data_IF_029455015278
#
_entry.id   IF_029455015278
#
_cell.length_a   1.000
_cell.length_b   1.000
_cell.length_c   1.000
_cell.angle_alpha   90.00
_cell.angle_beta   90.00
_cell.angle_gamma   90.00
#
_symmetry.space_group_name_H-M   'P 1'
#
loop_
_entity.id
_entity.type
_entity.pdbx_description
1 polymer ?
#
# COMPACT_ATOMS: atom_id res chain seq x y z
N UNK A 1 42.89 4.54 -17.64
CA UNK A 1 43.19 2.76 -17.62
C UNK A 1 41.75 2.67 -17.23
N UNK A 2 41.01 2.43 -18.49
CA UNK A 2 40.24 1.90 -18.44
C UNK A 2 39.97 0.43 -18.29
N UNK A 3 39.96 -0.09 -17.02
CA UNK A 3 39.79 -1.82 -16.70
C UNK A 3 38.96 -2.26 -17.51
N UNK A 4 38.96 -3.28 -18.45
CA UNK A 4 38.42 -4.21 -19.22
C UNK A 4 37.46 -4.87 -17.62
N UNK A 5 36.34 -4.30 -18.54
CA UNK A 5 35.23 -5.48 -17.24
C UNK A 5 34.88 -6.82 -18.18
N UNK A 6 35.74 -7.63 -17.81
CA UNK A 6 35.50 -8.82 -17.70
C UNK A 6 34.48 -9.56 -16.90
N UNK A 7 33.63 -9.14 -17.19
CA UNK A 7 31.89 -10.28 -16.62
C UNK A 7 32.46 -11.87 -17.64
N UNK A 8 32.77 -12.53 -17.03
CA UNK A 8 32.89 -14.12 -18.20
C UNK A 8 31.53 -14.08 -17.93
N UNK A 9 30.80 -14.38 -20.07
CA UNK A 9 29.50 -14.57 -19.24
C UNK A 9 28.87 -16.20 -18.73
N UNK A 10 29.57 -17.12 -18.39
CA UNK A 10 29.29 -17.99 -17.16
C UNK A 10 29.01 -17.39 -15.99
N UNK A 11 29.65 -16.60 -15.52
CA UNK A 11 28.88 -15.52 -13.84
C UNK A 11 27.85 -15.47 -14.08
N UNK A 12 26.62 -15.32 -15.56
CA UNK A 12 25.55 -14.28 -15.24
C UNK A 12 24.44 -15.92 -15.31
N UNK A 13 24.91 -17.39 -15.27
CA UNK A 13 23.94 -18.54 -14.93
C UNK A 13 24.15 -18.69 -13.37
N UNK A 14 24.39 -18.38 -12.62
CA UNK A 14 24.56 -18.29 -11.50
C UNK A 14 23.37 -17.71 -10.74
N UNK A 15 22.99 -16.67 -11.53
CA UNK A 15 21.75 -15.48 -11.06
C UNK A 15 20.56 -16.50 -11.25
N UNK A 16 19.76 -17.05 -11.06
CA UNK A 16 18.34 -17.48 -10.52
C UNK A 16 17.06 -16.85 -11.71
N UNK A 17 16.92 -15.69 -11.65
CA UNK A 17 16.20 -14.41 -12.58
C UNK A 17 16.24 -13.60 -13.17
N UNK A 18 17.61 -13.77 -14.05
CA UNK A 18 17.92 -12.53 -15.46
C UNK A 18 18.24 -11.17 -14.78
N UNK A 19 17.99 -11.09 -13.31
CA UNK A 19 18.56 -9.27 -12.38
C UNK A 19 19.51 -9.02 -12.77
N UNK A 20 20.10 -9.90 -12.48
CA UNK A 20 21.55 -9.15 -13.18
C UNK A 20 22.07 -8.47 -14.76
N UNK A 21 21.12 -9.39 -15.40
CA UNK A 21 21.13 -8.63 -16.72
C UNK A 21 20.11 -7.57 -16.85
N UNK A 22 19.22 -7.45 -16.11
CA UNK A 22 18.25 -6.01 -16.17
C UNK A 22 19.01 -5.27 -15.69
N UNK A 23 19.96 -5.23 -14.34
CA UNK A 23 20.22 -4.38 -13.65
C UNK A 23 21.35 -4.15 -14.57
N UNK A 24 22.60 -4.52 -15.24
CA UNK A 24 23.68 -4.33 -16.17
C UNK A 24 22.68 -3.60 -17.64
N UNK A 25 21.73 -3.83 -18.22
CA UNK A 25 20.95 -3.34 -19.31
C UNK A 25 20.09 -1.80 -18.82
N UNK A 26 20.42 -1.81 -17.79
CA UNK A 26 19.77 -0.20 -17.38
C UNK A 26 18.12 -0.32 -16.93
N UNK A 27 17.45 -1.29 -16.91
CA UNK A 27 16.12 -1.57 -16.62
C UNK A 27 15.89 -1.18 -15.21
N UNK A 28 15.21 0.05 -15.18
CA UNK A 28 14.30 0.52 -13.46
C UNK A 28 13.23 0.19 -12.99
N UNK A 29 12.54 -1.23 -13.48
CA UNK A 29 10.94 -1.82 -13.25
C UNK A 29 11.48 -3.22 -12.95
N UNK A 30 11.03 -3.45 -11.05
CA UNK A 30 11.46 -4.25 -10.57
C UNK A 30 13.27 -4.79 -10.29
N UNK A 31 14.10 -3.41 -9.90
CA UNK A 31 15.06 -3.45 -9.14
C UNK A 31 14.78 -4.07 -7.73
N UNK A 32 15.81 -4.75 -7.09
CA UNK A 32 16.10 -5.41 -6.10
C UNK A 32 16.01 -3.93 -5.44
N UNK A 33 15.28 -4.08 -3.82
CA UNK A 33 15.87 -3.17 -2.73
C UNK A 33 17.03 -3.18 -2.77
N UNK A 34 17.86 -1.43 -2.42
CA UNK A 34 18.80 -1.21 -2.20
C UNK A 34 19.49 -1.90 -0.68
N UNK A 35 20.72 -1.53 -0.55
CA UNK A 35 21.00 -2.11 0.88
C UNK A 35 20.81 -1.66 1.88
N UNK A 36 19.82 -1.07 2.69
CA UNK A 36 18.97 -0.51 3.59
C UNK A 36 18.93 -1.48 4.82
N UNK A 37 19.76 -1.24 5.59
CA UNK A 37 20.34 -1.82 6.67
C UNK A 37 19.12 -2.11 7.66
N UNK A 38 18.16 -2.21 6.86
CA UNK A 38 16.77 -2.09 7.43
C UNK A 38 15.72 -3.27 6.99
N UNK A 39 14.57 -4.01 8.02
CA UNK A 39 13.91 -5.05 7.66
C UNK A 39 12.72 -4.38 8.36
N UNK A 40 11.71 -3.86 7.76
CA UNK A 40 10.62 -2.73 8.05
C UNK A 40 9.15 -3.30 7.24
N UNK A 41 8.52 -4.06 8.70
CA UNK A 41 7.14 -4.82 8.10
C UNK A 41 6.30 -4.09 8.21
N UNK A 42 4.97 -3.67 7.61
CA UNK A 42 3.68 -2.93 7.65
C UNK A 42 2.71 -4.33 7.88
N UNK A 43 2.09 -3.98 9.38
CA UNK A 43 0.94 -5.08 9.47
C UNK A 43 -1.03 -4.34 9.11
N UNK A 44 -1.18 -4.99 8.17
CA UNK A 44 -2.53 -4.48 8.12
C UNK A 44 -3.94 -5.21 8.48
N UNK A 45 -4.54 -4.64 9.50
CA UNK A 45 -5.53 -5.87 9.66
C UNK A 45 -7.09 -4.70 10.19
N UNK A 46 -8.06 -5.19 10.21
CA UNK A 46 -9.03 -4.28 10.95
C UNK A 46 -8.78 -4.20 12.32
N UNK A 47 -9.35 -3.37 13.01
CA UNK A 47 -8.88 -2.71 14.11
C UNK A 47 -9.73 -3.16 15.41
N UNK A 48 -10.76 -4.09 15.55
CA UNK A 48 -11.52 -4.90 16.59
C UNK A 48 -11.51 -6.20 16.01
N UNK A 49 -11.24 -7.09 15.20
CA UNK A 49 -10.83 -8.36 15.42
C UNK A 49 -9.80 -9.23 15.48
N UNK A 50 -8.51 -8.28 15.27
CA UNK A 50 -7.21 -8.71 15.23
C UNK A 50 -6.71 -8.11 16.76
N UNK A 51 -7.28 -7.50 17.66
CA UNK A 51 -6.50 -6.59 18.78
C UNK A 51 -5.35 -7.62 19.20
N UNK A 52 -6.07 -9.19 19.58
CA UNK A 52 -4.84 -9.85 20.37
C UNK A 52 -3.79 -10.43 19.88
N UNK A 53 -4.27 -10.62 18.73
CA UNK A 53 -2.85 -11.51 17.44
C UNK A 53 -1.96 -10.18 17.68
N UNK A 54 -2.28 -8.67 17.54
CA UNK A 54 -1.53 -7.68 17.25
C UNK A 54 -0.58 -7.59 18.36
N UNK A 55 -1.52 -7.35 19.64
CA UNK A 55 -1.13 -7.41 20.48
C UNK A 55 -0.04 -8.19 21.09
N UNK A 56 -0.21 -9.79 21.22
CA UNK A 56 0.83 -10.76 21.46
C UNK A 56 2.11 -10.80 20.26
N UNK A 57 1.48 -9.84 18.90
CA UNK A 57 2.98 -9.75 18.33
C UNK A 57 4.24 -8.76 18.66
N UNK A 58 3.68 -7.30 19.23
CA UNK A 58 4.35 -6.95 19.54
C UNK A 58 4.91 -6.89 21.37
N UNK A 59 4.20 -7.89 22.10
CA UNK A 59 4.53 -7.99 22.97
C UNK A 59 5.95 -9.20 23.22
N UNK A 60 5.50 -10.49 22.39
CA UNK A 60 6.40 -11.31 21.90
C UNK A 60 7.14 -11.78 21.10
N UNK A 61 6.84 -11.04 20.43
CA UNK A 61 7.54 -11.29 18.68
C UNK A 61 8.36 -10.32 18.43
N UNK A 62 7.92 -9.25 18.82
CA UNK A 62 8.69 -7.98 18.23
C UNK A 62 10.63 -8.00 18.69
N UNK A 63 10.73 -8.11 20.00
CA UNK A 63 11.78 -8.32 20.59
C UNK A 63 12.97 -9.72 19.92
N UNK A 64 11.81 -10.69 19.95
CA UNK A 64 12.77 -11.80 19.19
C UNK A 64 13.05 -11.49 17.92
N UNK A 65 12.20 -10.89 17.12
CA UNK A 65 12.75 -11.13 15.51
C UNK A 65 13.45 -9.65 15.31
N UNK A 66 13.83 -8.63 16.59
CA UNK A 66 14.98 -7.25 16.14
C UNK A 66 16.31 -7.76 16.73
N UNK A 67 16.49 -8.92 18.05
CA UNK A 67 17.24 -9.89 18.09
C UNK A 67 17.46 -10.54 16.70
N UNK A 68 17.13 -11.43 16.21
CA UNK A 68 17.23 -12.34 14.94
C UNK A 68 18.00 -11.45 13.86
N UNK A 69 17.55 -10.48 13.77
CA UNK A 69 17.67 -9.59 12.33
C UNK A 69 19.17 -8.54 13.11
N UNK A 70 19.50 -8.36 14.07
CA UNK A 70 20.89 -7.23 14.60
C UNK A 70 21.74 -8.96 14.89
N UNK A 71 21.78 -9.60 15.21
CA UNK A 71 22.63 -10.24 15.73
C UNK A 71 23.16 -11.59 14.74
N UNK A 72 22.42 -11.78 13.48
CA UNK A 72 22.50 -12.99 12.53
C UNK A 72 22.42 -11.81 10.88
N UNK A 73 22.79 -10.30 11.61
CA UNK A 73 22.65 -9.94 9.56
C UNK A 73 22.56 -8.19 9.90
N UNK A 74 23.18 -7.83 11.53
CA UNK A 74 23.15 -6.64 11.84
C UNK A 74 22.27 -5.26 10.94
N UNK A 75 20.94 -5.91 11.13
CA UNK A 75 19.69 -5.32 10.44
C UNK A 75 19.21 -4.48 11.73
N UNK A 76 18.36 -3.67 11.62
CA UNK A 76 17.37 -3.14 12.16
C UNK A 76 16.15 -3.65 12.14
N UNK A 77 15.25 -3.52 12.89
CA UNK A 77 14.02 -3.96 12.51
C UNK A 77 13.28 -3.27 13.11
N UNK A 78 11.77 -3.15 12.34
CA UNK A 78 10.99 -2.29 12.79
C UNK A 78 9.62 -2.79 12.81
N UNK A 79 8.49 -3.13 13.31
CA UNK A 79 6.95 -3.22 13.02
C UNK A 79 5.74 -2.27 13.03
N UNK A 80 5.47 -2.09 11.74
CA UNK A 80 4.75 -0.63 12.27
C UNK A 80 3.20 -1.07 11.96
N UNK A 81 2.48 -0.89 13.04
CA UNK A 81 0.92 -1.32 13.28
C UNK A 81 0.53 -0.04 13.40
N UNK A 82 0.24 1.14 12.75
CA UNK A 82 -0.60 2.52 12.65
C UNK A 82 -1.96 2.29 13.79
N UNK A 83 -2.46 1.01 14.45
CA UNK A 83 -3.56 1.21 14.90
C UNK A 83 -2.85 1.69 16.21
N UNK A 84 -1.81 1.01 16.61
CA UNK A 84 -1.27 2.50 17.97
C UNK A 84 -0.83 3.76 17.50
N UNK A 85 -1.35 4.55 18.33
CA UNK A 85 -1.09 5.65 17.98
C UNK A 85 -1.75 6.70 16.83
N UNK A 86 -2.90 6.43 16.28
CA UNK A 86 -3.65 7.12 15.32
C UNK A 86 -4.47 8.18 16.22
N UNK A 87 -3.57 9.33 16.15
CA UNK A 87 -4.23 10.43 16.51
C UNK A 87 -5.86 10.83 16.50
N UNK A 88 -6.43 11.87 16.92
CA UNK A 88 -7.60 12.01 16.95
C UNK A 88 -7.42 13.13 15.68
N UNK A 89 -6.40 13.77 15.20
CA UNK A 89 -6.59 14.53 14.52
C UNK A 89 -6.36 14.07 13.02
N UNK A 90 -5.89 13.33 13.05
CA UNK A 90 -5.84 12.38 11.73
C UNK A 90 -7.47 11.72 11.49
N UNK A 91 -8.41 11.65 12.29
CA UNK A 91 -9.68 11.61 11.57
C UNK A 91 -10.39 13.16 11.65
N UNK A 92 -10.54 13.35 12.15
CA UNK A 92 -11.04 15.40 11.71
C UNK A 92 -10.31 15.43 10.57
N UNK A 93 -9.44 15.38 9.93
CA UNK A 93 -8.95 15.31 8.63
C UNK A 93 -8.61 14.91 7.41
N UNK A 94 -9.60 13.44 7.89
CA UNK A 94 -9.28 12.04 6.79
C UNK A 94 -8.08 11.87 6.55
N UNK A 95 -6.82 12.24 6.96
CA UNK A 95 -5.75 11.75 6.86
C UNK A 95 -5.32 10.36 6.80
N UNK A 96 -5.88 9.30 7.99
CA UNK A 96 -5.56 8.06 8.44
C UNK A 96 -4.88 7.43 7.48
N UNK A 97 -5.81 7.11 5.92
CA UNK A 97 -5.85 6.46 4.64
C UNK A 97 -4.57 6.84 4.17
N UNK A 98 -4.04 8.33 4.17
CA UNK A 98 -3.44 8.45 3.29
C UNK A 98 -1.89 8.08 3.91
N UNK A 99 -2.00 8.42 5.42
CA UNK A 99 -0.71 7.87 6.25
C UNK A 99 -0.49 6.58 6.29
N UNK A 100 -1.10 5.36 5.94
CA UNK A 100 -1.44 4.14 6.09
C UNK A 100 -0.63 3.65 4.63
N UNK A 101 -1.05 4.82 3.63
CA UNK A 101 -0.54 4.02 1.93
C UNK A 101 1.15 4.98 1.88
N UNK A 102 1.31 5.89 2.73
CA UNK A 102 2.64 6.09 2.88
C UNK A 102 3.79 5.50 3.72
N UNK A 103 3.56 4.87 4.62
CA UNK A 103 3.92 4.11 5.31
C UNK A 103 3.77 2.71 4.76
N UNK A 104 3.32 2.04 3.80
CA UNK A 104 3.13 0.84 2.82
C UNK A 104 4.31 0.75 1.95
N UNK A 105 3.97 2.31 1.19
CA UNK A 105 5.56 2.79 0.63
C UNK A 105 6.77 2.66 0.99
N UNK A 106 6.36 3.26 2.18
CA UNK A 106 8.37 3.29 2.64
C UNK A 106 8.54 1.86 2.97
N UNK A 107 7.80 1.13 3.63
CA UNK A 107 8.06 -0.39 3.72
C UNK A 107 8.31 -0.85 2.70
N UNK A 108 7.73 -1.07 1.22
CA UNK A 108 7.97 -1.59 0.56
C UNK A 108 9.51 -1.00 -0.05
N UNK A 109 10.20 0.01 0.33
CA UNK A 109 11.22 1.10 -0.68
C UNK A 109 12.11 0.77 0.64
N UNK A 110 11.86 0.87 1.42
CA UNK A 110 13.40 0.47 2.71
C UNK A 110 13.32 -1.07 3.00
N UNK A 111 12.08 -1.85 3.10
CA UNK A 111 12.88 -3.44 3.87
C UNK A 111 13.52 -4.09 3.33
N UNK A 112 14.44 -4.97 3.45
CA UNK A 112 14.85 -6.05 3.04
C UNK A 112 13.80 -7.13 3.39
N UNK A 113 13.33 -8.22 2.70
CA UNK A 113 12.45 -9.22 2.94
C UNK A 113 11.14 -8.57 3.02
N UNK A 114 10.27 -9.30 4.14
CA UNK A 114 9.17 -8.76 4.73
C UNK A 114 8.95 -7.16 4.32
N UNK A 115 7.81 -6.99 3.70
CA UNK A 115 7.57 -5.61 3.28
C UNK A 115 6.28 -5.03 3.97
N UNK A 116 5.46 -6.31 3.82
CA UNK A 116 3.75 -6.38 3.99
C UNK A 116 3.25 -7.46 4.89
N UNK A 117 2.40 -7.95 5.73
CA UNK A 117 1.66 -8.53 6.56
C UNK A 117 0.22 -7.89 6.10
N UNK A 118 -0.63 -9.04 6.00
CA UNK A 118 -2.26 -9.14 5.95
C UNK A 118 -2.91 -9.94 7.12
N UNK A 119 -3.71 -9.45 8.30
CA UNK A 119 -3.88 -10.06 9.41
C UNK A 119 -5.50 -10.11 8.88
N UNK A 120 -6.07 -11.19 8.50
CA UNK A 120 -7.54 -11.70 8.12
C UNK A 120 -8.47 -12.27 9.17
N UNK A 121 -9.66 -11.87 10.00
CA UNK A 121 -10.46 -12.35 10.33
C UNK A 121 -11.68 -12.63 9.76
N UNK A 122 -12.58 -12.49 10.03
CA UNK A 122 -14.00 -13.23 9.71
C UNK A 122 -15.10 -11.03 9.42
N UNK A 123 -14.18 -10.45 10.19
CA UNK A 123 -14.49 -8.42 9.55
C UNK A 123 -13.90 -8.07 8.45
N UNK A 124 -14.78 -7.85 7.56
CA UNK A 124 -14.38 -6.86 6.58
C UNK A 124 -13.55 -5.55 6.79
N UNK A 125 -14.74 -4.76 7.86
CA UNK A 125 -14.30 -3.46 8.28
C UNK A 125 -14.76 -2.34 7.78
N UNK A 126 -14.37 -1.07 8.17
CA UNK A 126 -14.60 0.28 7.68
C UNK A 126 -14.86 0.65 6.28
N UNK A 127 -15.37 0.65 5.66
CA UNK A 127 -15.91 1.09 4.07
C UNK A 127 -15.44 2.48 4.36
N UNK A 128 -14.43 3.26 4.09
CA UNK A 128 -14.71 4.56 3.89
C UNK A 128 -14.99 5.40 2.16
N UNK A 129 -15.14 6.62 2.24
CA UNK A 129 -14.98 7.29 0.74
C UNK A 129 -13.63 7.86 0.90
N UNK A 130 -13.44 8.21 -0.49
CA UNK A 130 -12.25 9.06 -0.75
C UNK A 130 -12.19 10.11 -0.19
N UNK A 131 -10.96 10.80 1.11
CA UNK A 131 -11.18 12.41 1.24
C UNK A 131 -10.49 13.22 0.25
N UNK A 132 -9.74 12.58 -1.12
CA UNK A 132 -9.71 13.50 -2.23
C UNK A 132 -10.17 12.67 -3.19
N UNK A 133 -11.11 13.63 -4.43
CA UNK A 133 -10.98 12.84 -5.59
C UNK A 133 -10.63 13.85 -6.94
N UNK A 134 -10.37 13.59 -7.79
CA UNK A 134 -9.76 14.16 -8.74
C UNK A 134 -10.64 14.96 -9.68
N UNK A 135 -10.64 16.26 -9.49
CA UNK A 135 -11.55 17.35 -9.75
C UNK A 135 -12.51 17.15 -11.37
N UNK A 136 -11.74 16.39 -12.26
CA UNK A 136 -12.69 15.97 -13.81
C UNK A 136 -13.69 14.44 -12.72
N UNK A 137 -13.00 13.77 -12.17
CA UNK A 137 -14.23 12.76 -11.43
C UNK A 137 -15.40 12.92 -10.70
N UNK A 138 -14.80 14.27 -9.89
CA UNK A 138 -15.77 14.84 -8.83
C UNK A 138 -16.78 15.62 -9.80
N UNK A 139 -16.59 16.53 -10.51
CA UNK A 139 -17.40 16.95 -11.72
C UNK A 139 -18.42 15.86 -12.53
N UNK A 140 -17.51 15.00 -13.43
CA UNK A 140 -18.80 14.08 -13.99
C UNK A 140 -20.19 13.45 -12.62
N UNK A 141 -19.53 13.20 -11.40
CA UNK A 141 -20.21 12.72 -10.67
C UNK A 141 -21.35 13.60 -10.10
N UNK A 142 -21.02 15.27 -10.02
CA UNK A 142 -21.58 15.97 -9.52
C UNK A 142 -23.17 16.27 -10.75
N UNK A 143 -22.52 16.50 -12.15
CA UNK A 143 -23.49 16.20 -13.07
C UNK A 143 -24.73 15.47 -13.30
N UNK A 144 -24.12 13.93 -13.18
CA UNK A 144 -24.61 12.73 -13.16
C UNK A 144 -25.76 12.70 -12.07
N UNK A 145 -25.63 13.12 -10.92
CA UNK A 145 -26.27 13.07 -9.76
C UNK A 145 -27.34 14.48 -9.78
N UNK A 146 -27.10 15.56 -10.28
CA UNK A 146 -28.60 16.83 -10.77
C UNK A 146 -29.11 16.12 -11.67
N UNK A 147 -28.49 15.51 -12.91
CA UNK A 147 -29.14 14.89 -13.91
C UNK A 147 -30.32 13.64 -13.90
N UNK A 148 -30.00 13.30 -12.47
CA UNK A 148 -30.91 12.20 -11.62
C UNK A 148 -31.61 13.02 -10.64
N UNK A 149 -32.06 14.17 -10.40
CA UNK A 149 -32.64 15.10 -9.65
C UNK A 149 -32.06 14.39 -7.86
N UNK A 150 -31.02 14.50 -7.70
CA UNK A 150 -30.08 14.31 -6.38
C UNK A 150 -29.61 15.52 -6.08
N UNK A 151 -29.89 15.99 -4.44
CA UNK A 151 -29.14 17.40 -3.91
C UNK A 151 -28.06 16.85 -3.61
N UNK A 152 -26.93 18.05 -4.01
CA UNK A 152 -25.74 17.59 -3.69
C UNK A 152 -25.00 19.09 -2.55
N UNK A 153 -25.97 19.39 -2.42
CA UNK A 153 -25.76 20.55 -1.15
C UNK A 153 -24.89 19.84 -0.37
N UNK A 154 -24.92 18.83 0.11
CA UNK A 154 -24.32 18.34 1.32
C UNK A 154 -22.63 17.71 0.53
N UNK A 155 -22.48 17.64 -1.02
CA UNK A 155 -21.01 17.01 -1.64
C UNK A 155 -20.28 18.61 -1.66
N UNK A 156 -21.28 19.63 -2.19
CA UNK A 156 -20.33 20.96 -2.54
C UNK A 156 -20.13 21.47 -1.14
N UNK A 157 -20.68 21.50 0.42
CA UNK A 157 -20.68 22.45 1.28
C UNK A 157 -19.24 21.39 2.04
N UNK A 158 -18.87 20.29 2.03
CA UNK A 158 -18.31 18.95 2.45
C UNK A 158 -16.48 19.14 1.11
N UNK A 159 -16.75 19.11 -0.10
CA UNK A 159 -15.81 18.78 -0.67
C UNK A 159 -15.66 20.04 -1.53
N UNK A 160 -14.42 21.22 -1.00
CA UNK A 160 -13.96 22.04 -1.59
C UNK A 160 -12.67 21.95 -2.85
N UNK A 161 -12.91 22.32 -3.66
CA UNK A 161 -11.81 22.43 -4.83
C UNK A 161 -10.49 23.09 -4.13
N UNK A 162 -9.51 22.05 -4.53
CA UNK A 162 -8.23 22.35 -4.48
C UNK A 162 -7.21 22.93 -5.49
N UNK A 163 -7.18 23.86 -6.00
CA UNK A 163 -6.54 24.07 -7.62
C UNK A 163 -5.19 24.22 -7.48
N UNK A 164 -3.99 23.78 -6.02
CA UNK A 164 -3.13 23.86 -6.33
C UNK A 164 -2.22 22.71 -6.07
N UNK A 165 -2.92 21.61 -6.59
CA UNK A 165 -2.64 20.19 -6.40
C UNK A 165 -2.95 20.36 -8.35
N UNK A 166 -2.34 19.79 -9.28
CA UNK A 166 -2.44 19.05 -10.62
C UNK A 166 -2.18 17.51 -10.72
N UNK A 167 -3.03 17.46 -11.24
CA UNK A 167 -4.48 17.59 -11.42
C UNK A 167 -5.08 18.45 -10.53
N UNK A 168 -6.33 19.20 -10.56
CA UNK A 168 -6.59 19.53 -9.36
C UNK A 168 -8.04 19.03 -8.65
N UNK A 169 -8.31 18.81 -7.77
CA UNK A 169 -8.70 18.02 -7.18
C UNK A 169 -9.76 17.95 -5.88
N UNK A 170 -10.95 17.63 -5.87
CA UNK A 170 -11.87 17.92 -4.63
C UNK A 170 -11.47 17.39 -3.23
N UNK A 171 -11.28 17.97 -2.25
CA UNK A 171 -10.66 17.53 -0.60
C UNK A 171 -11.56 18.02 0.29
N UNK A 172 -12.33 16.81 0.84
CA UNK A 172 -12.99 16.57 2.24
C UNK A 172 -12.71 17.47 2.96
N UNK A 173 -13.14 18.01 3.66
CA UNK A 173 -12.91 19.50 4.26
C UNK A 173 -12.95 18.79 6.07
N UNK A 174 -12.16 18.83 7.02
CA UNK A 174 -11.82 18.94 8.22
C UNK A 174 -13.22 18.79 9.10
N UNK A 175 -13.33 17.55 9.84
CA UNK A 175 -15.15 17.39 10.25
C UNK A 175 -15.31 18.85 11.22
N UNK A 176 -13.94 19.35 12.43
CA UNK A 176 -14.49 20.60 12.96
C UNK A 176 -14.16 21.66 12.18
N UNK A 177 -13.89 22.10 11.02
CA UNK A 177 -14.47 22.77 10.29
C UNK A 177 -16.22 23.49 10.21
N UNK A 178 -16.66 21.90 10.03
CA UNK A 178 -18.15 22.18 10.12
C UNK A 178 -18.96 21.93 11.44
N UNK A 179 -18.42 21.01 11.64
CA UNK A 179 -18.63 20.32 13.17
C UNK A 179 -17.94 20.82 14.39
N UNK A 180 -18.36 21.86 14.99
CA UNK A 180 -17.03 22.76 16.00
C UNK A 180 -16.92 21.76 17.36
N UNK A 181 -17.58 21.30 17.64
CA UNK A 181 -17.42 20.43 18.72
C UNK A 181 -16.65 19.18 18.58
N UNK A 182 -16.25 18.87 17.28
CA UNK A 182 -15.84 17.04 17.09
C UNK A 182 -14.53 16.86 17.49
N UNK A 183 -13.93 18.05 17.84
CA UNK A 183 -12.45 17.89 19.01
C UNK A 183 -12.54 18.56 20.06
N UNK A 184 -13.61 19.03 20.44
CA UNK A 184 -13.95 19.50 21.90
C UNK A 184 -13.12 19.04 23.03
N UNK A 185 -12.68 19.14 24.25
CA UNK A 185 -12.21 18.29 25.63
C UNK A 185 -13.26 17.66 26.57
N UNK A 186 -14.53 18.46 26.21
CA UNK A 186 -15.93 17.66 26.90
C UNK A 186 -16.47 17.01 25.73
N UNK A 187 -16.36 15.81 26.96
CA UNK A 187 -16.80 14.70 26.54
C UNK A 187 -18.55 14.50 25.97
N UNK A 188 -18.88 15.34 26.26
CA UNK A 188 -20.74 15.03 26.03
C UNK A 188 -20.78 15.90 24.33
N UNK A 189 -20.15 17.12 24.72
CA UNK A 189 -20.16 17.81 23.63
C UNK A 189 -19.87 17.36 22.32
N UNK A 190 -18.60 16.72 22.28
CA UNK A 190 -17.50 16.05 21.61
C UNK A 190 -18.48 14.60 21.24
N UNK A 191 -19.57 14.19 21.77
CA UNK A 191 -20.26 12.65 21.73
C UNK A 191 -21.26 12.93 21.06
N UNK A 192 -22.01 14.28 20.73
CA UNK A 192 -23.26 14.53 20.39
C UNK A 192 -22.22 15.39 18.64
N UNK A 193 -21.18 15.22 18.65
CA UNK A 193 -20.70 16.08 17.29
C UNK A 193 -20.27 14.93 17.01
N UNK A 194 -20.02 13.49 17.16
CA UNK A 194 -19.91 12.22 16.63
C UNK A 194 -20.96 11.27 16.15
N UNK A 195 -22.12 11.91 16.81
CA UNK A 195 -23.10 11.16 16.27
C UNK A 195 -23.66 12.38 14.81
N UNK A 196 -23.61 12.90 15.02
CA UNK A 196 -23.66 14.38 13.84
C UNK A 196 -22.96 13.90 12.51
N UNK A 197 -21.51 13.54 12.87
CA UNK A 197 -20.54 13.28 11.94
C UNK A 197 -21.22 12.10 11.27
N UNK A 198 -21.58 10.70 12.08
CA UNK A 198 -21.95 9.75 11.63
C UNK A 198 -23.17 9.75 10.64
N UNK A 199 -24.31 11.05 10.55
CA UNK A 199 -25.34 10.86 10.25
C UNK A 199 -24.58 11.57 8.65
N UNK A 200 -23.74 12.57 8.87
CA UNK A 200 -23.32 13.12 7.83
C UNK A 200 -22.35 12.31 6.57
N UNK A 201 -21.47 11.23 7.34
CA UNK A 201 -20.79 10.50 7.05
C UNK A 201 -21.64 9.27 6.09
N UNK A 202 -22.73 8.99 6.72
CA UNK A 202 -23.79 8.00 5.97
C UNK A 202 -24.23 8.63 5.07
N UNK A 203 -24.93 10.10 4.91
CA UNK A 203 -25.30 10.74 3.51
C UNK A 203 -23.98 10.97 2.74
N UNK A 204 -23.30 11.51 2.98
CA UNK A 204 -21.93 11.01 1.89
C UNK A 204 -21.37 9.85 1.14
N UNK A 205 -21.58 9.29 2.12
CA UNK A 205 -21.32 7.38 1.85
C UNK A 205 -22.17 7.36 0.77
N UNK A 206 -23.31 7.66 1.11
CA UNK A 206 -24.50 7.29 -0.16
C UNK A 206 -24.44 8.04 -1.61
N UNK A 207 -24.64 9.15 -1.40
CA UNK A 207 -24.53 10.36 -2.00
C UNK A 207 -23.01 9.75 -3.47
N UNK A 208 -22.07 9.77 -2.40
CA UNK A 208 -20.84 9.42 -3.46
C UNK A 208 -20.73 7.98 -3.99
N UNK A 209 -21.78 7.00 -3.35
CA UNK A 209 -22.05 6.02 -3.97
C UNK A 209 -22.86 5.79 -5.47
N UNK A 210 -23.81 6.55 -5.00
CA UNK A 210 -24.48 6.51 -5.82
C UNK A 210 -24.38 7.10 -7.36
N UNK A 211 -23.63 8.62 -7.16
CA UNK A 211 -22.91 8.91 -8.24
C UNK A 211 -22.05 8.50 -8.96
N UNK A 212 -21.02 7.11 -8.45
CA UNK A 212 -20.26 6.79 -9.23
C UNK A 212 -20.61 5.51 -9.89
N UNK A 213 -21.96 5.05 -9.25
CA UNK A 213 -22.37 3.63 -10.02
C UNK A 213 -23.52 4.64 -10.85
N UNK A 214 -24.19 5.69 -11.26
CA UNK A 214 -24.60 6.23 -12.54
C UNK A 214 -23.36 7.04 -13.33
N UNK A 215 -22.40 7.19 -12.87
CA UNK A 215 -21.15 7.42 -13.82
C UNK A 215 -20.33 6.11 -14.50
N UNK A 216 -20.89 4.83 -13.60
CA UNK A 216 -20.00 3.67 -14.47
C UNK A 216 -21.18 3.14 -15.00
N UNK A 217 -22.41 3.14 -15.29
CA UNK A 217 -22.94 2.73 -15.61
C UNK A 217 -22.68 3.59 -17.41
N UNK A 218 -23.00 4.63 -17.20
CA UNK A 218 -22.23 5.57 -18.68
C UNK A 218 -21.10 5.13 -18.62
N UNK A 219 -20.24 4.35 -18.10
CA UNK A 219 -18.90 3.92 -18.83
C UNK A 219 -18.03 5.44 -18.90
N UNK A 220 -18.35 6.44 -18.15
CA UNK A 220 -17.56 7.82 -17.53
C UNK A 220 -16.32 7.51 -16.81
N UNK A 221 -16.64 6.36 -15.40
CA UNK A 221 -15.59 5.74 -14.22
C UNK A 221 -15.58 4.10 -14.63
N UNK A 222 -14.30 4.35 -14.72
CA UNK A 222 -14.17 2.57 -14.99
C UNK A 222 -14.54 1.89 -13.60
N UNK A 223 -14.29 0.73 -13.64
CA UNK A 223 -14.54 -0.19 -12.70
C UNK A 223 -13.73 -0.10 -11.96
N UNK A 224 -12.02 -0.24 -11.98
CA UNK A 224 -11.39 -0.03 -10.78
C UNK A 224 -11.40 1.43 -10.21
N UNK A 225 -11.66 2.93 -11.15
CA UNK A 225 -11.93 3.68 -10.33
C UNK A 225 -13.08 3.97 -9.72
N UNK A 226 -13.94 3.19 -9.51
CA UNK A 226 -15.11 2.88 -8.47
C UNK A 226 -15.01 2.04 -7.51
N UNK A 227 -13.78 1.15 -7.61
CA UNK A 227 -13.72 0.46 -6.03
C UNK A 227 -13.35 0.95 -4.89
N UNK A 228 -12.28 2.43 -4.82
CA UNK A 228 -11.75 2.94 -3.80
C UNK A 228 -13.14 3.78 -2.78
N UNK A 229 -14.14 3.76 -3.69
CA UNK A 229 -15.32 4.29 -2.86
C UNK A 229 -16.55 3.32 -2.00
N UNK A 230 -16.20 1.51 -2.22
CA UNK A 230 -16.81 0.89 -1.71
C UNK A 230 -15.78 -0.15 -0.86
N UNK A 231 -14.55 -0.22 -1.38
CA UNK A 231 -13.75 -1.53 -0.24
C UNK A 231 -13.51 -1.24 1.07
N UNK A 232 -13.06 -1.99 1.84
CA UNK A 232 -12.40 -1.41 3.37
C UNK A 232 -11.36 -0.85 3.33
N UNK A 233 -10.78 -0.23 4.25
CA UNK A 233 -9.76 -0.08 4.45
C UNK A 233 -9.01 -0.73 4.58
N UNK A 234 -9.29 -1.92 5.35
CA UNK A 234 -7.98 -2.93 4.85
C UNK A 234 -8.10 -3.59 3.45
N UNK A 235 -8.83 -3.57 2.91
CA UNK A 235 -8.32 -4.16 1.45
C UNK A 235 -7.89 -3.17 0.51
N UNK A 236 -8.26 -1.97 1.06
CA UNK A 236 -7.04 -0.77 0.52
C UNK A 236 -5.97 -0.95 0.43
N UNK A 237 -5.56 -1.04 2.09
CA UNK A 237 -4.07 -1.37 2.68
C UNK A 237 -3.18 -2.57 1.90
N UNK A 238 -4.13 -4.17 1.57
CA UNK A 238 -3.97 -4.82 1.03
C UNK A 238 -3.61 -5.06 -0.62
N UNK A 239 -4.38 -4.17 -1.21
CA UNK A 239 -4.64 -3.82 -2.58
C UNK A 239 -2.81 -2.50 -2.84
N UNK A 240 -2.50 -1.70 -1.89
CA UNK A 240 -1.36 -1.02 -2.21
C UNK A 240 -0.04 -1.90 -1.82
N UNK A 241 -0.37 -2.88 -0.29
CA UNK A 241 0.78 -3.55 0.00
C UNK A 241 1.30 -4.54 -0.57
N UNK A 242 0.30 -5.31 -1.08
CA UNK A 242 0.53 -6.62 -1.89
C UNK A 242 -0.17 -7.43 -3.24
N UNK A 243 -1.40 -6.26 -3.57
CA UNK A 243 -2.05 -7.11 -5.02
C UNK A 243 -1.11 -5.72 -5.98
N UNK A 244 -0.75 -4.61 -6.23
CA UNK A 244 -0.41 -4.07 -7.00
C UNK A 244 1.17 -3.85 -6.95
N UNK A 245 1.88 -4.69 -6.20
CA UNK A 245 2.86 -4.81 -6.12
C UNK A 245 3.76 -6.14 -6.96
N UNK A 246 4.67 -6.07 -7.59
CA UNK A 246 5.15 -7.14 -8.28
C UNK A 246 6.17 -8.22 -7.43
N UNK A 247 6.38 -7.83 -6.41
CA UNK A 247 7.28 -8.34 -5.57
C UNK A 247 6.67 -9.29 -4.62
N UNK A 248 5.60 -9.18 -4.68
CA UNK A 248 4.37 -9.54 -3.09
C UNK A 248 4.68 -10.78 -2.77
N UNK A 249 4.85 -11.66 -3.69
CA UNK A 249 5.38 -12.99 -3.50
C UNK A 249 6.36 -13.34 -2.35
N UNK A 250 7.67 -12.34 -2.32
CA UNK A 250 8.68 -12.60 -1.78
C UNK A 250 8.60 -11.47 -0.95
N UNK A 251 7.71 -10.63 -0.93
CA UNK A 251 7.90 -9.64 0.65
C UNK A 251 6.82 -9.20 1.51
N UNK A 252 5.74 -9.93 0.69
CA UNK A 252 4.90 -9.94 1.60
C UNK A 252 3.66 -11.65 1.76
N UNK A 253 3.09 -11.50 3.36
CA UNK A 253 2.58 -12.88 3.89
C UNK A 253 1.06 -12.53 4.56
N UNK A 254 0.04 -13.75 4.27
CA UNK A 254 -1.30 -13.34 5.02
C UNK A 254 -1.25 -14.23 5.35
N UNK A 255 -1.95 -13.94 7.08
CA UNK A 255 -2.04 -14.73 7.91
C UNK A 255 -3.87 -14.80 8.11
N UNK A 256 -4.66 -15.80 7.80
CA UNK A 256 -6.16 -15.88 8.18
C UNK A 256 -6.50 -16.41 9.98
N UNK A 257 -7.46 -15.67 10.47
CA UNK A 257 -8.07 -16.67 10.99
C UNK A 257 -9.46 -16.76 11.16
N UNK A 258 -10.14 -18.22 11.29
CA UNK A 258 -11.59 -18.53 11.24
C UNK A 258 -12.30 -18.68 12.78
N UNK A 259 -13.08 -18.13 13.41
CA UNK A 259 -14.00 -18.67 14.51
C UNK A 259 -15.03 -19.67 14.06
N UNK A 260 -14.74 -21.24 14.23
CA UNK A 260 -15.93 -22.09 13.65
C UNK A 260 -17.30 -21.68 13.53
N UNK A 261 -17.64 -21.08 15.10
CA UNK A 261 -18.60 -21.19 15.85
C UNK A 261 -19.04 -19.82 15.62
N UNK A 262 -18.47 -19.01 15.57
CA UNK A 262 -18.78 -17.26 15.13
C UNK A 262 -20.60 -16.96 14.73
N UNK A 263 -21.13 -17.28 13.41
CA UNK A 263 -22.31 -17.09 12.98
C UNK A 263 -23.19 -17.48 14.07
N UNK A 264 -23.41 -19.00 15.11
CA UNK A 264 -24.21 -19.17 15.86
C UNK A 264 -24.47 -17.86 17.00
N UNK A 265 -23.02 -17.38 17.20
CA UNK A 265 -23.46 -16.52 18.49
C UNK A 265 -23.26 -15.10 18.20
N UNK A 266 -23.70 -14.73 17.26
CA UNK A 266 -23.80 -13.22 16.50
C UNK A 266 -24.90 -12.35 17.74
N UNK A 267 -25.53 -12.92 18.28
CA UNK A 267 -26.31 -12.69 19.67
C UNK A 267 -25.46 -12.01 20.62
N UNK A 268 -24.04 -12.68 20.61
CA UNK A 268 -23.24 -12.27 21.82
C UNK A 268 -22.68 -10.76 21.41
N UNK A 269 -22.82 -9.99 22.32
CA UNK A 269 -22.59 -8.22 22.20
C UNK A 269 -20.79 -8.48 21.81
N UNK A 270 -20.16 -9.18 22.10
CA UNK A 270 -18.92 -9.53 21.56
C UNK A 270 -18.19 -9.92 20.10
N UNK A 271 -19.88 -10.40 19.44
CA UNK A 271 -19.37 -11.20 18.12
C UNK A 271 -18.61 -9.76 16.93
N UNK A 272 -20.17 -8.48 17.13
CA UNK A 272 -19.38 -7.64 16.38
C UNK A 272 -18.10 -7.18 16.25
N UNK A 273 -17.24 -7.42 17.09
CA UNK A 273 -15.80 -7.12 17.21
C UNK A 273 -15.16 -8.28 15.62
N UNK A 274 -15.65 -9.39 15.40
CA UNK A 274 -15.16 -10.34 14.64
C UNK A 274 -15.64 -10.54 13.72
N UNK A 275 -17.31 -10.18 13.64
CA UNK A 275 -18.23 -9.97 11.93
C UNK A 275 -18.74 -8.54 11.66
N UNK A 276 -18.48 -8.30 10.85
CA UNK A 276 -20.06 -7.27 10.11
C UNK A 276 -21.40 -7.36 10.42
N UNK A 277 -22.05 -6.69 11.87
CA UNK A 277 -23.55 -6.56 11.25
C UNK A 277 -24.63 -5.47 10.93
N UNK A 278 -25.20 -5.35 10.91
CA UNK A 278 -26.23 -4.31 10.59
C UNK A 278 -26.42 -3.23 11.69
N UNK A 279 -26.75 -2.00 11.37
CA UNK A 279 -26.72 -1.30 12.86
C UNK A 279 -27.55 -2.00 13.92
N UNK A 280 -28.97 -2.22 13.26
CA UNK A 280 -30.00 -2.30 14.14
C UNK A 280 -30.69 -3.98 14.71
N UNK A 281 -30.04 -4.99 13.90
CA UNK A 281 -30.65 -6.19 14.34
C UNK A 281 -29.43 -7.47 14.40
N UNK A 282 -28.71 -6.99 14.60
CA UNK A 282 -27.37 -8.34 14.94
C UNK A 282 -27.63 -9.10 13.70
N UNK A 283 -28.15 -8.64 12.73
CA UNK A 283 -27.77 -9.33 11.25
C UNK A 283 -26.57 -9.56 10.67
N UNK A 284 -26.19 -10.42 9.92
CA UNK A 284 -24.98 -10.05 9.28
C UNK A 284 -24.82 -9.35 8.42
N UNK A 285 -23.99 -8.19 8.01
CA UNK A 285 -23.88 -7.49 6.96
C UNK A 285 -23.47 -8.43 5.09
N UNK A 286 -24.17 -9.30 4.79
CA UNK A 286 -23.96 -10.52 3.62
C UNK A 286 -22.82 -10.03 2.93
N UNK A 287 -23.15 -8.68 2.33
CA UNK A 287 -21.91 -7.39 1.42
C UNK A 287 -20.88 -7.55 1.65
N UNK A 288 -20.44 -6.92 3.19
CA UNK A 288 -19.30 -7.42 3.65
C UNK A 288 -18.63 -8.78 3.82
N UNK A 289 -19.27 -9.59 4.13
CA UNK A 289 -18.69 -10.97 4.05
C UNK A 289 -18.78 -11.67 2.39
N UNK A 290 -19.53 -11.38 1.43
CA UNK A 290 -18.72 -11.44 0.44
C UNK A 290 -17.97 -10.60 -0.26
N UNK A 291 -17.39 -9.16 0.16
CA UNK A 291 -16.74 -8.64 -0.22
C UNK A 291 -15.11 -9.17 0.49
N UNK A 292 -15.50 -9.94 1.71
CA UNK A 292 -14.07 -10.70 2.47
C UNK A 292 -13.53 -11.91 2.14
N UNK A 293 -14.84 -12.52 1.53
CA UNK A 293 -14.55 -13.44 0.67
C UNK A 293 -13.96 -13.43 -0.53
N UNK A 294 -14.52 -12.28 -1.28
CA UNK A 294 -13.80 -11.95 -2.78
C UNK A 294 -12.06 -11.78 -2.36
N UNK A 295 -11.93 -10.68 -1.23
CA UNK A 295 -10.67 -10.52 -1.32
C UNK A 295 -9.68 -11.30 -0.83
N UNK A 296 -10.14 -13.05 -0.26
CA UNK A 296 -9.25 -13.99 0.61
C UNK A 296 -9.41 -15.06 -0.91
N UNK A 297 -10.73 -15.38 -1.23
CA UNK A 297 -10.18 -16.52 -2.48
C UNK A 297 -10.20 -16.34 -4.13
N UNK A 298 -10.53 -14.64 -4.16
CA UNK A 298 -9.76 -14.20 -5.88
C UNK A 298 -9.07 -13.59 -5.75
N UNK A 299 -8.25 -12.60 -4.81
CA UNK A 299 -7.84 -11.60 -4.76
C UNK A 299 -5.75 -11.85 -4.39
N UNK A 300 -6.27 -12.63 -3.12
CA UNK A 300 -4.81 -12.87 -1.87
C UNK A 300 -4.85 -14.28 -2.74
N UNK A 301 -5.33 -15.28 -2.79
CA UNK A 301 -4.88 -17.10 -3.06
C UNK A 301 -4.56 -17.00 -4.15
N UNK A 302 -4.98 -16.03 -5.35
CA UNK A 302 -4.22 -16.54 -7.12
C UNK A 302 -3.08 -15.91 -6.39
N UNK A 303 -2.51 -14.86 -5.29
CA UNK A 303 -1.25 -14.11 -5.46
C UNK A 303 -0.17 -15.18 -5.61
N UNK A 304 -0.05 -16.29 -4.59
CA UNK A 304 0.81 -17.50 -4.19
C UNK A 304 0.98 -18.39 -4.46
N UNK A 305 -0.26 -18.58 -5.83
CA UNK A 305 -0.78 -19.94 -6.78
C UNK A 305 -0.79 -21.11 -5.63
N UNK A 306 -0.57 -22.62 -6.40
CA UNK A 306 -0.57 -23.64 -5.58
C UNK A 306 -0.15 -23.91 -4.58
N UNK A 307 1.03 -23.44 -4.22
CA UNK A 307 2.26 -23.74 -2.84
C UNK A 307 1.30 -22.96 -1.85
N UNK A 308 0.68 -21.56 -1.80
CA UNK A 308 0.41 -20.94 -0.68
C UNK A 308 1.12 -20.96 0.35
N UNK A 309 2.16 -20.80 0.06
CA UNK A 309 3.74 -20.90 0.56
C UNK A 309 3.78 -19.46 1.65
N UNK A 310 2.80 -18.84 1.55
CA UNK A 310 2.91 -17.35 2.38
C UNK A 310 1.35 -17.01 2.46
N UNK A 311 0.70 -17.77 2.89
CA UNK A 311 -0.73 -17.43 3.60
C UNK A 311 -0.87 -19.27 4.39
N UNK A 312 -1.07 -18.41 5.76
CA UNK A 312 -1.29 -19.35 7.15
C UNK A 312 -2.86 -19.51 7.43
N UNK A 313 -3.18 -20.27 7.76
CA UNK A 313 -5.12 -20.21 8.50
C UNK A 313 -4.93 -20.98 9.80
N UNK A 314 -5.58 -20.55 10.83
CA UNK A 314 -5.86 -20.63 11.89
C UNK A 314 -7.84 -20.62 11.70
N UNK A 315 -7.55 -21.52 13.01
CA UNK A 315 -8.91 -22.32 13.06
C UNK A 315 -9.26 -22.26 14.89
N UNK A 316 -10.29 -21.64 15.25
CA UNK A 316 -10.54 -21.35 16.45
C UNK A 316 -12.13 -21.59 16.95
N UNK A 317 -12.35 -22.11 18.11
CA UNK A 317 -13.42 -22.27 18.63
C UNK A 317 -13.55 -21.33 19.73
N UNK A 318 -14.74 -20.24 19.73
CA UNK A 318 -15.57 -19.97 20.69
C UNK A 318 -16.08 -20.58 22.23
N UNK A 319 -15.58 -21.10 22.67
CA UNK A 319 -15.56 -22.31 24.38
C UNK A 319 -16.53 -21.05 25.18
N UNK A 320 -16.27 -20.30 25.75
CA UNK A 320 -16.53 -19.60 26.79
C UNK A 320 -17.39 -18.23 26.02
N UNK A 321 -18.64 -18.41 25.90
CA UNK A 321 -19.25 -17.35 25.34
C UNK A 321 -18.92 -16.22 26.23
N UNK A 322 -19.34 -16.11 27.57
CA UNK A 322 -19.83 -15.17 28.74
C UNK A 322 -18.53 -14.36 29.11
N UNK A 323 -17.62 -15.66 29.74
CA UNK A 323 -16.57 -14.91 30.41
C UNK A 323 -15.29 -14.39 29.73
N UNK A 324 -14.62 -15.06 28.26
CA UNK A 324 -13.69 -15.17 27.25
C UNK A 324 -13.81 -14.23 26.07
N UNK A 325 -13.07 -13.89 25.58
CA UNK A 325 -12.74 -13.70 24.26
C UNK A 325 -12.36 -14.89 23.36
N UNK A 326 -12.85 -14.94 22.20
CA UNK A 326 -12.24 -16.49 21.94
C UNK A 326 -10.93 -16.49 21.08
N UNK A 327 -10.39 -15.44 21.25
CA UNK A 327 -8.99 -14.67 20.60
C UNK A 327 -8.26 -14.99 21.92
N UNK A 328 -8.81 -14.76 23.13
CA UNK A 328 -7.82 -14.84 24.42
C UNK A 328 -7.05 -16.33 24.86
N UNK A 329 -6.64 -17.04 23.81
CA UNK A 329 -6.42 -18.68 24.31
C UNK A 329 -4.70 -18.46 23.56
N UNK A 330 -3.80 -18.89 25.14
CA UNK A 330 -2.54 -18.85 25.22
C UNK A 330 -1.94 -19.06 24.03
N UNK A 331 -2.41 -20.87 24.10
CA UNK A 331 -1.86 -21.78 22.59
C UNK A 331 -1.82 -21.28 21.74
N UNK A 332 -3.21 -20.76 21.41
CA UNK A 332 -3.27 -20.38 19.65
C UNK A 332 -2.50 -19.02 19.80
N UNK A 333 -2.16 -18.07 20.53
CA UNK A 333 -1.65 -16.94 20.35
C UNK A 333 -0.04 -17.46 20.47
N UNK A 334 0.41 -18.11 21.11
CA UNK A 334 1.91 -18.46 21.05
C UNK A 334 1.76 -19.32 19.33
N UNK A 335 1.06 -20.12 19.38
CA UNK A 335 0.92 -20.59 17.60
C UNK A 335 1.07 -19.84 16.76
N UNK A 336 0.37 -18.99 16.91
CA UNK A 336 0.17 -17.42 15.57
C UNK A 336 1.46 -16.50 16.15
N UNK A 337 1.97 -16.25 16.78
CA UNK A 337 3.48 -15.93 16.74
C UNK A 337 4.45 -16.60 16.90
N UNK A 338 4.11 -18.01 17.14
CA UNK A 338 5.81 -18.51 16.12
C UNK A 338 5.42 -19.12 14.93
N UNK A 339 4.34 -18.82 13.90
CA UNK A 339 4.28 -18.65 12.69
C UNK A 339 4.57 -17.79 11.86
N UNK A 340 4.17 -16.18 12.66
CA UNK A 340 4.24 -15.04 12.11
C UNK A 340 6.14 -14.74 12.55
N UNK A 341 6.66 -15.58 13.29
CA UNK A 341 8.04 -14.98 13.59
C UNK A 341 8.86 -15.93 12.72
N UNK A 342 8.41 -17.28 12.23
CA UNK A 342 9.39 -18.34 11.59
C UNK A 342 9.13 -17.41 9.59
N UNK A 343 8.06 -17.41 9.42
CA UNK A 343 7.46 -16.58 7.76
C UNK A 343 8.63 -15.26 7.88
N UNK A 344 8.44 -14.54 8.85
CA UNK A 344 9.64 -13.23 8.93
C UNK A 344 10.76 -13.78 8.49
N UNK A 345 11.37 -14.64 9.74
CA UNK A 345 12.38 -15.44 9.62
C UNK A 345 13.24 -15.55 8.31
N UNK A 346 12.32 -16.31 7.60
CA UNK A 346 12.43 -17.13 6.43
C UNK A 346 12.53 -16.11 4.97
N UNK A 347 11.60 -14.89 5.16
CA UNK A 347 11.91 -13.88 3.62
C UNK A 347 13.02 -13.17 4.10
N UNK A 348 13.33 -12.41 5.34
CA UNK A 348 14.19 -12.07 5.47
C UNK A 348 15.85 -12.77 5.00
N UNK A 349 16.03 -14.34 5.25
CA UNK A 349 16.95 -15.58 5.09
C UNK A 349 16.92 -15.28 3.43
N UNK A 350 15.74 -15.07 2.84
CA UNK A 350 15.60 -15.78 1.37
C UNK A 350 16.26 -14.18 0.96
N UNK A 351 15.42 -13.06 1.36
CA UNK A 351 15.96 -11.93 0.65
C UNK A 351 17.62 -11.55 0.84
N UNK A 352 18.15 -11.87 1.82
CA UNK A 352 19.33 -11.86 2.11
C UNK A 352 20.50 -12.70 1.56
N UNK A 353 19.94 -14.04 0.79
CA UNK A 353 20.64 -14.74 0.02
C UNK A 353 21.26 -14.17 -1.67
N UNK A 354 19.56 -13.26 -1.61
CA UNK A 354 19.73 -13.24 -3.13
C UNK A 354 20.15 -11.74 -2.81
N UNK A 355 20.45 -11.17 -2.35
CA UNK A 355 21.30 -9.82 -2.13
C UNK A 355 22.50 -10.27 -1.86
N UNK A 356 23.13 -11.37 -1.30
CA UNK A 356 24.45 -11.42 -1.38
C UNK A 356 25.00 -12.15 -2.47
N UNK A 357 24.19 -12.40 -3.48
CA UNK A 357 24.45 -13.43 -4.83
C UNK A 357 24.45 -11.52 -5.48
N UNK A 358 24.02 -10.50 -5.70
CA UNK A 358 24.11 -9.05 -6.19
C UNK A 358 25.56 -8.76 -5.97
N UNK A 359 25.41 -8.64 -4.42
CA UNK A 359 26.79 -7.92 -3.64
C UNK A 359 28.06 -8.29 -4.00
N UNK A 360 28.30 -9.49 -4.24
CA UNK A 360 29.44 -10.10 -5.26
C UNK A 360 30.03 -9.34 -5.63
N UNK A 361 29.61 -8.52 -6.86
CA UNK A 361 30.44 -7.58 -7.45
C UNK A 361 30.07 -6.20 -7.49
N UNK A 362 31.46 -5.12 -6.89
CA UNK A 362 30.83 -4.18 -6.23
C UNK A 362 30.57 -3.04 -7.61
N UNK A 363 31.20 -3.65 -8.69
CA UNK A 363 30.64 -3.00 -10.07
C UNK A 363 29.30 -2.98 -10.08
N UNK A 364 28.56 -4.07 -9.54
CA UNK A 364 26.96 -3.99 -9.90
C UNK A 364 26.26 -3.44 -8.96
N UNK A 365 27.15 -3.32 -7.62
CA UNK A 365 26.21 -2.46 -6.61
C UNK A 365 26.33 -0.83 -7.02
N UNK A 366 27.31 -0.75 -7.65
CA UNK A 366 27.46 0.62 -7.99
C UNK A 366 26.19 1.39 -9.05
N UNK A 367 26.16 0.19 -10.03
CA UNK A 367 25.48 0.44 -11.20
C UNK A 367 24.27 0.54 -10.47
N UNK A 368 23.64 -0.52 -9.73
CA UNK A 368 22.31 -1.04 -8.76
C UNK A 368 22.00 0.67 -8.19
N UNK A 369 22.67 0.79 -7.54
CA UNK A 369 22.68 2.82 -6.67
C UNK A 369 22.06 3.65 -7.33
N UNK A 370 22.68 3.88 -8.62
CA UNK A 370 22.43 4.58 -9.84
C UNK A 370 21.14 4.47 -10.56
N UNK A 371 20.68 3.18 -10.76
CA UNK A 371 19.60 2.99 -10.98
C UNK A 371 18.39 3.17 -10.11
N UNK A 372 18.34 3.13 -8.76
CA UNK A 372 17.50 3.63 -8.29
C UNK A 372 17.75 4.77 -7.44
N UNK A 373 18.63 5.55 -7.70
CA UNK A 373 18.54 7.21 -7.64
C UNK A 373 17.36 7.71 -9.07
N UNK A 374 17.57 6.93 -9.91
CA UNK A 374 17.33 7.36 -11.46
C UNK A 374 15.78 7.17 -11.60
N UNK A 375 15.31 5.68 -10.54
CA UNK A 375 13.72 5.74 -10.17
C UNK A 375 12.90 6.48 -9.31
N UNK A 376 13.76 6.82 -8.50
CA UNK A 376 13.47 7.96 -7.39
C UNK A 376 13.17 9.19 -8.01
N UNK A 377 14.23 9.99 -8.70
CA UNK A 377 13.84 10.55 -9.25
C UNK A 377 12.88 11.12 -10.24
N UNK A 378 12.75 9.95 -11.16
CA UNK A 378 11.76 9.98 -12.19
C UNK A 378 9.94 10.07 -11.52
N UNK A 379 9.97 9.09 -10.38
CA UNK A 379 8.82 9.22 -9.91
C UNK A 379 7.81 10.44 -9.21
N UNK A 380 8.67 11.39 -9.02
CA UNK A 380 8.38 12.78 -8.61
C UNK A 380 8.26 14.12 -9.76
N UNK A 381 8.50 13.53 -11.07
CA UNK A 381 9.12 14.37 -12.09
C UNK A 381 7.20 14.50 -12.95
N UNK A 382 7.15 16.04 -13.17
CA UNK A 382 6.08 16.56 -13.62
C UNK A 382 6.45 17.51 -14.46
N UNK A 383 5.42 17.41 -15.87
CA UNK A 383 5.54 17.96 -16.89
C UNK A 383 6.70 18.51 -17.81
N UNK A 384 7.08 19.55 -18.28
CA UNK A 384 8.16 19.66 -19.35
C UNK A 384 8.53 18.65 -20.46
N UNK A 385 7.19 18.66 -21.37
CA UNK A 385 7.24 17.91 -22.62
C UNK A 385 7.76 18.06 -23.27
N UNK A 386 7.53 19.35 -23.95
CA UNK A 386 8.66 20.41 -24.75
C UNK A 386 10.06 19.58 -24.63
N UNK A 387 10.76 19.15 -23.56
CA UNK A 387 11.62 19.57 -23.38
C UNK A 387 12.36 17.59 -23.24
N UNK A 388 11.28 17.17 -23.29
CA UNK A 388 11.26 15.03 -23.33
C UNK A 388 10.91 15.29 -24.65
N UNK A 389 10.29 15.66 -25.54
CA UNK A 389 9.92 15.65 -27.45
C UNK A 389 11.92 15.92 -27.45
N UNK A 390 11.95 16.99 -27.48
CA UNK A 390 13.31 17.43 -28.35
C UNK A 390 14.23 16.30 -27.69
N UNK A 391 14.24 15.82 -26.59
CA UNK A 391 15.67 14.63 -25.87
C UNK A 391 14.91 13.42 -26.74
N UNK A 392 13.61 13.05 -27.38
CA UNK A 392 13.43 11.94 -28.00
C UNK A 392 13.77 12.29 -29.39
N UNK A 393 13.30 13.53 -30.00
CA UNK A 393 13.99 13.80 -31.19
C UNK A 393 15.22 13.29 -31.78
N UNK A 394 15.80 14.18 -30.52
CA UNK A 394 17.64 13.96 -30.29
C UNK A 394 18.34 12.25 -30.29
N UNK A 395 17.39 11.56 -29.43
CA UNK A 395 17.71 10.06 -29.44
C UNK A 395 17.18 8.95 -30.38
N UNK A 396 16.40 10.00 -31.25
CA UNK A 396 15.43 8.70 -32.47
C UNK A 396 16.82 8.73 -33.74
N UNK A 397 17.88 9.90 -33.17
CA UNK A 397 18.80 10.10 -34.74
C UNK A 397 20.43 9.46 -34.60
N UNK A 398 21.48 9.50 -35.53
CA UNK A 398 22.59 9.13 -35.20
C UNK A 398 23.00 10.72 -34.96
N UNK A 399 23.94 10.60 -33.92
CA UNK A 399 24.35 11.68 -33.07
C UNK A 399 25.92 11.75 -32.86
N UNK A 400 26.40 12.66 -33.19
CA UNK A 400 27.92 12.71 -33.58
C UNK A 400 28.84 13.52 -32.28
N UNK A 401 27.87 13.77 -31.17
CA UNK A 401 27.95 15.02 -30.65
C UNK A 401 27.61 14.48 -28.71
N UNK A 402 28.09 14.55 -28.02
CA UNK A 402 27.08 14.52 -26.52
C UNK A 402 25.97 15.71 -26.50
N UNK A 403 25.00 14.74 -26.34
CA UNK A 403 23.66 16.47 -25.88
C UNK A 403 24.27 16.87 -24.08
N UNK A 404 24.06 17.89 -24.12
CA UNK A 404 24.25 18.73 -22.77
C UNK A 404 22.84 19.46 -22.78
N UNK A 405 22.28 19.13 -21.25
CA UNK A 405 21.10 19.76 -20.34
C UNK A 405 21.66 20.82 -19.66
N UNK A 406 21.54 22.30 -20.32
CA UNK A 406 21.89 22.90 -18.95
C UNK A 406 20.54 23.70 -18.42
N UNK A 407 20.90 24.63 -17.69
CA UNK A 407 20.34 26.23 -16.96
C UNK A 407 20.63 26.18 -15.33
N UNK A 408 19.78 26.87 -14.78
CA UNK A 408 20.07 27.66 -13.65
C UNK A 408 20.12 26.12 -12.24
N UNK A 409 20.93 26.30 -11.57
CA UNK A 409 21.04 25.54 -10.37
C UNK A 409 19.30 25.28 -9.49
N UNK A 410 19.22 23.86 -9.15
CA UNK A 410 17.60 23.79 -8.62
C UNK A 410 16.92 23.74 -10.14
N UNK A 411 16.68 23.78 -11.35
CA UNK A 411 15.70 23.97 -12.44
C UNK A 411 15.17 22.56 -13.31
N UNK A 412 15.76 21.30 -12.22
CA UNK A 412 15.21 20.07 -12.01
C UNK A 412 15.95 19.37 -13.65
N UNK A 413 17.15 19.63 -14.53
CA UNK A 413 18.03 19.32 -15.06
C UNK A 413 18.45 17.92 -14.66
N UNK A 414 18.79 17.05 -13.28
CA UNK A 414 18.94 15.70 -13.20
C UNK A 414 18.02 15.27 -12.95
N UNK A 415 16.56 15.61 -13.08
CA UNK A 415 15.22 14.98 -13.33
C UNK A 415 14.50 14.82 -14.50
N UNK A 416 14.87 15.98 -15.53
CA UNK A 416 14.87 15.76 -16.69
C UNK A 416 15.41 14.25 -17.31
N UNK A 417 16.90 13.80 -16.79
CA UNK A 417 17.49 12.85 -17.70
C UNK A 417 17.42 11.48 -16.93
N UNK A 418 16.48 11.75 -15.70
CA UNK A 418 16.67 10.52 -15.09
C UNK A 418 14.85 9.89 -15.14
N UNK A 419 13.88 10.77 -15.71
CA UNK A 419 12.91 10.40 -16.09
C UNK A 419 12.90 10.04 -17.89
N UNK A 420 14.46 10.77 -18.87
CA UNK A 420 14.47 10.37 -19.90
C UNK A 420 14.80 9.06 -20.03
N UNK A 421 16.06 8.55 -19.01
CA UNK A 421 16.13 7.32 -18.57
C UNK A 421 15.14 6.14 -18.63
N UNK A 422 13.79 7.02 -17.73
CA UNK A 422 13.05 5.93 -17.83
C UNK A 422 12.06 5.63 -19.17
N UNK A 423 11.95 6.78 -19.74
CA UNK A 423 11.34 6.33 -20.85
C UNK A 423 12.25 6.21 -22.19
N UNK A 424 13.47 6.02 -22.45
CA UNK A 424 14.22 4.89 -23.41
C UNK A 424 13.25 3.85 -24.12
N UNK A 425 13.04 2.97 -23.43
CA UNK A 425 12.74 1.54 -23.51
C UNK A 425 11.35 1.89 -23.76
N UNK A 426 10.84 2.32 -23.44
CA UNK A 426 9.37 2.79 -23.75
C UNK A 426 8.98 3.46 -25.45
N UNK A 427 10.18 4.44 -25.61
CA UNK A 427 10.03 5.14 -26.74
C UNK A 427 10.37 4.36 -27.88
N UNK A 428 11.51 3.40 -27.76
CA UNK A 428 12.13 2.52 -28.56
C UNK A 428 11.61 1.37 -28.20
N UNK A 429 10.63 0.52 -28.63
CA UNK A 429 9.96 -0.65 -28.19
C UNK A 429 11.02 -1.65 -29.22
N UNK A 430 11.20 -1.29 -30.41
CA UNK A 430 11.83 -2.67 -31.75
C UNK A 430 13.34 -2.18 -31.64
N UNK A 431 14.25 -1.73 -30.75
CA UNK A 431 15.46 -1.52 -30.00
C UNK A 431 15.52 -2.11 -28.77
N UNK A 432 16.74 -2.49 -28.43
CA UNK A 432 16.91 -3.21 -26.99
C UNK A 432 17.86 -2.41 -26.71
N UNK A 433 17.67 -0.97 -26.33
CA UNK A 433 18.80 -0.01 -25.40
C UNK A 433 19.02 -0.73 -24.32
N UNK A 434 20.59 -0.50 -24.54
CA UNK A 434 20.91 -0.21 -22.70
C UNK A 434 21.49 0.72 -21.89
N UNK A 435 20.79 1.16 -21.06
CA UNK A 435 20.90 2.45 -20.33
C UNK A 435 21.82 2.79 -19.27
N UNK A 436 22.93 3.57 -19.37
CA UNK A 436 23.95 3.18 -18.49
C UNK A 436 23.86 4.67 -18.13
N UNK A 437 23.77 4.45 -16.59
CA UNK A 437 23.49 5.81 -15.68
C UNK A 437 24.20 5.99 -14.78
N UNK A 438 24.85 7.31 -14.41
CA UNK A 438 25.53 8.05 -13.79
C UNK A 438 25.24 9.11 -12.79
N UNK A 439 24.97 9.39 -11.42
CA UNK A 439 24.26 10.30 -10.75
C UNK A 439 26.17 10.95 -10.33
N UNK A 440 26.54 12.28 -10.48
CA UNK A 440 27.89 12.80 -10.05
C UNK A 440 27.40 13.96 -9.12
N UNK A 441 27.65 13.72 -7.75
CA UNK A 441 27.57 14.78 -6.54
C UNK A 441 27.63 14.05 -5.69
N UNK A 442 27.65 15.00 -4.41
CA UNK A 442 27.33 14.13 -2.75
C UNK A 442 25.47 13.85 -2.68
#
# INVERSE_FOLDING_TARGET
MLRKVSLRYSDADKYEDGTLHAILEGHLKNLPPLSTRLVRVFISSTFSDMIQERNCLMENSYFKLKSYCLEKYRLEFQMIDLRWGLREESQDDHTIIEFCIKEIEKCKHLSIGPSFVALLGQKYGYRSFPSTIEAKEFEIMREALLCNGKDINLLSKWYQKDENIIPNVYTLQPISSIIKNYTNSDVGLKQTAREEWEKVFSQLQHILRLGVLLCTEQNLISRKEKEKYFISVTEYEILKGMLESSQAKHTSFCLTRNISNLEENIHNKRARKFIDLLPDNDVIDRDAQQMLNNLKKTKIKPLYGKSEENMEHFEITWTDLEQSDPTENDEYLKHFCEVFENKVKLLVDKALTNLRNITRNTQVVEIHQHLNMCRNRSQVFRGRDDHMKKLKDYLSRPAKYPLVLYGLSGSGKTSVLAQCANLIKIWFPQSTPTVIIRFLGK
#
